data_IF_284133519722
#
_entry.id   IF_284133519722
#
_cell.length_a   1.000
_cell.length_b   1.000
_cell.length_c   1.000
_cell.angle_alpha   90.00
_cell.angle_beta   90.00
_cell.angle_gamma   90.00
#
_symmetry.space_group_name_H-M   'P 1'
#
loop_
_entity.id
_entity.type
_entity.pdbx_description
1 polymer ?
#
# COMPACT_ATOMS: atom_id res chain seq x y z
N UNK A 1 -15.26 89.97 -34.42
CA UNK A 1 -15.87 88.76 -34.57
C UNK A 1 -14.96 87.19 -33.89
N UNK A 2 -15.52 87.22 -32.71
CA UNK A 2 -15.26 85.71 -32.00
C UNK A 2 -15.95 84.26 -32.72
N UNK A 3 -15.32 83.49 -33.53
CA UNK A 3 -15.60 81.95 -33.11
C UNK A 3 -15.13 81.41 -32.22
N UNK A 4 -16.33 80.86 -31.32
CA UNK A 4 -16.36 79.97 -30.35
C UNK A 4 -16.51 78.62 -31.18
N UNK A 5 -15.36 77.78 -30.75
CA UNK A 5 -14.80 76.73 -31.01
C UNK A 5 -15.45 75.38 -29.76
N UNK A 6 -16.58 74.73 -29.55
CA UNK A 6 -17.53 73.82 -29.26
C UNK A 6 -16.10 72.58 -28.80
N UNK A 7 -15.54 72.03 -28.13
CA UNK A 7 -15.22 70.68 -28.43
C UNK A 7 -15.89 69.85 -27.53
N UNK A 8 -16.52 69.13 -27.99
CA UNK A 8 -17.17 67.72 -27.57
C UNK A 8 -16.31 66.65 -27.33
N UNK A 9 -15.95 66.47 -25.56
CA UNK A 9 -15.29 65.44 -25.15
C UNK A 9 -16.12 64.03 -25.57
N UNK A 10 -15.67 63.10 -26.15
CA UNK A 10 -15.91 61.83 -26.13
C UNK A 10 -15.46 61.09 -24.92
N UNK A 11 -15.78 60.83 -24.08
CA UNK A 11 -15.43 59.94 -22.69
C UNK A 11 -15.64 58.62 -23.35
N UNK A 12 -14.45 57.66 -23.64
CA UNK A 12 -13.91 56.59 -23.91
C UNK A 12 -14.05 55.86 -22.62
N UNK A 13 -15.02 55.00 -22.00
CA UNK A 13 -15.15 54.63 -20.80
C UNK A 13 -14.50 52.99 -21.34
N UNK A 14 -13.27 52.69 -21.03
CA UNK A 14 -13.23 51.46 -21.45
C UNK A 14 -13.10 50.53 -20.24
N UNK A 15 -14.26 49.56 -20.90
CA UNK A 15 -14.14 48.86 -18.86
C UNK A 15 -13.59 47.49 -19.50
N UNK A 16 -12.47 47.53 -18.47
CA UNK A 16 -11.39 46.80 -18.30
C UNK A 16 -12.12 45.47 -17.63
N UNK A 17 -13.18 44.42 -18.25
CA UNK A 17 -13.34 43.27 -17.87
C UNK A 17 -12.00 42.37 -16.82
N UNK A 18 -11.83 42.51 -15.94
CA UNK A 18 -11.30 41.40 -14.76
C UNK A 18 -11.91 40.11 -15.32
N UNK A 19 -10.78 39.28 -16.09
CA UNK A 19 -11.06 37.74 -16.22
C UNK A 19 -10.22 37.39 -14.97
N UNK A 20 -10.76 37.13 -13.76
CA UNK A 20 -10.38 36.84 -12.96
C UNK A 20 -9.80 34.79 -13.72
N UNK A 21 -8.57 34.49 -13.52
CA UNK A 21 -7.95 33.57 -13.51
C UNK A 21 -8.39 32.84 -12.47
N UNK A 22 -9.20 32.24 -11.77
CA UNK A 22 -9.16 31.37 -11.17
C UNK A 22 -8.57 30.23 -11.38
N UNK A 23 -7.35 30.38 -10.96
CA UNK A 23 -5.77 29.06 -11.04
C UNK A 23 -6.76 27.82 -9.92
N UNK A 24 -7.41 27.39 -10.15
CA UNK A 24 -7.69 26.26 -9.69
C UNK A 24 -6.50 25.61 -9.35
N UNK A 25 -6.30 25.03 -8.96
CA UNK A 25 -5.02 23.84 -8.71
C UNK A 25 -5.48 22.66 -9.29
N UNK A 26 -5.21 22.06 -10.26
CA UNK A 26 -5.78 20.70 -10.46
C UNK A 26 -5.59 20.03 -9.67
N UNK A 27 -6.44 19.12 -9.68
CA UNK A 27 -6.22 17.93 -8.51
C UNK A 27 -5.96 16.43 -8.32
N UNK A 28 -4.95 16.00 -7.71
CA UNK A 28 -4.16 14.62 -7.96
C UNK A 28 -5.33 13.92 -8.87
N UNK A 29 -6.35 13.73 -8.89
CA UNK A 29 -7.57 12.89 -9.67
C UNK A 29 -7.41 13.25 -11.05
N UNK A 30 -7.41 14.62 -11.26
CA UNK A 30 -7.42 14.99 -12.69
C UNK A 30 -6.44 15.27 -14.11
N UNK A 31 -5.33 15.06 -12.62
CA UNK A 31 -3.91 15.08 -13.28
C UNK A 31 -3.71 13.69 -13.60
N UNK A 32 -4.15 12.83 -12.92
CA UNK A 32 -4.13 11.05 -13.23
C UNK A 32 -4.91 10.94 -14.64
N UNK A 33 -6.49 11.78 -14.67
CA UNK A 33 -7.19 11.56 -15.88
C UNK A 33 -6.33 12.06 -17.14
N UNK A 34 -5.89 13.52 -17.43
CA UNK A 34 -5.04 13.55 -18.10
C UNK A 34 -4.00 13.18 -18.61
N UNK A 35 -3.04 12.56 -18.19
CA UNK A 35 -1.66 11.69 -18.12
C UNK A 35 -2.64 10.19 -18.26
N UNK A 36 -3.48 9.81 -17.99
CA UNK A 36 -4.14 8.40 -18.22
C UNK A 36 -2.70 7.74 -17.57
N UNK A 37 -2.34 8.06 -16.38
CA UNK A 37 -1.28 7.33 -15.68
C UNK A 37 -1.83 7.24 -14.59
N UNK A 38 -1.30 6.38 -13.61
CA UNK A 38 -1.89 6.05 -11.89
C UNK A 38 -0.74 5.61 -11.65
N UNK A 39 0.25 6.49 -10.80
CA UNK A 39 1.63 5.96 -10.00
C UNK A 39 1.35 5.32 -8.67
N UNK A 40 1.63 4.24 -8.50
CA UNK A 40 1.34 3.39 -7.22
C UNK A 40 2.91 2.66 -6.60
N UNK A 41 2.95 2.81 -5.08
CA UNK A 41 4.38 2.50 -4.76
C UNK A 41 4.18 0.77 -3.76
N UNK A 42 4.88 0.23 -3.88
CA UNK A 42 5.01 -1.07 -2.84
C UNK A 42 6.78 -1.40 -2.70
N UNK A 43 6.87 -2.46 -1.98
CA UNK A 43 8.48 -2.87 -1.99
C UNK A 43 8.60 -3.54 -3.14
N UNK A 44 7.69 -4.79 -3.94
CA UNK A 44 8.11 -5.49 -4.76
C UNK A 44 9.24 -6.84 -4.24
N UNK A 45 8.61 -6.75 -2.74
CA UNK A 45 9.68 -7.99 -2.22
C UNK A 45 8.83 -8.79 -0.91
N UNK A 46 7.66 -8.75 -1.17
CA UNK A 46 6.60 -8.97 0.06
C UNK A 46 5.31 -10.03 -1.18
N UNK A 47 6.08 -11.29 -1.53
CA UNK A 47 5.15 -12.45 -2.05
C UNK A 47 4.32 -13.37 -1.39
N UNK A 48 3.14 -13.14 -1.79
CA UNK A 48 2.84 -13.09 -3.34
C UNK A 48 1.82 -12.26 -3.15
N UNK A 49 2.38 -10.93 -2.71
CA UNK A 49 1.37 -9.76 -2.83
C UNK A 49 2.24 -8.73 -3.69
N UNK A 50 3.45 -8.78 -4.10
CA UNK A 50 3.95 -7.82 -4.87
C UNK A 50 5.75 -8.24 -4.57
N UNK A 51 5.98 -8.65 -5.68
CA UNK A 51 7.62 -9.63 -5.96
C UNK A 51 8.16 -8.96 -7.04
N UNK A 52 9.24 -9.75 -7.45
CA UNK A 52 9.78 -9.68 -8.85
C UNK A 52 9.92 -11.36 -8.82
N UNK A 53 9.63 -11.71 -10.08
CA UNK A 53 9.21 -12.95 -10.30
C UNK A 53 10.78 -13.89 -10.92
N UNK A 54 10.51 -14.81 -11.36
CA UNK A 54 12.06 -15.43 -12.02
C UNK A 54 12.13 -15.14 -12.92
N UNK A 55 10.95 -14.15 -13.76
CA UNK A 55 11.43 -13.73 -15.50
C UNK A 55 11.90 -12.23 -15.36
N UNK A 56 12.12 -11.56 -13.85
CA UNK A 56 12.41 -9.96 -13.71
C UNK A 56 11.14 -9.36 -13.37
N UNK A 57 10.09 -9.79 -13.94
CA UNK A 57 8.63 -9.22 -13.86
C UNK A 57 8.63 -8.53 -12.51
N UNK A 58 7.34 -7.41 -12.34
CA UNK A 58 6.86 -7.23 -11.13
C UNK A 58 5.53 -7.75 -10.86
N UNK A 59 4.98 -8.55 -10.42
CA UNK A 59 4.22 -9.95 -10.12
C UNK A 59 3.15 -9.26 -8.81
N UNK A 60 1.93 -9.54 -8.42
CA UNK A 60 1.24 -10.25 -6.87
C UNK A 60 -0.01 -9.93 -6.86
N UNK A 61 -0.36 -9.96 -6.07
CA UNK A 61 -1.81 -9.74 -6.19
C UNK A 61 -2.24 -8.17 -6.28
N UNK A 62 -1.31 -7.35 -5.56
CA UNK A 62 -1.86 -6.04 -5.11
C UNK A 62 -0.93 -5.73 -6.54
N UNK A 63 -0.24 -6.09 -7.11
CA UNK A 63 0.10 -5.82 -8.88
C UNK A 63 -1.40 -5.84 -9.50
N UNK A 64 -1.92 -6.90 -9.41
CA UNK A 64 -3.32 -7.12 -9.90
C UNK A 64 -4.56 -6.21 -9.95
N UNK A 65 -4.28 -5.47 -8.42
CA UNK A 65 -5.41 -4.97 -8.06
C UNK A 65 -5.06 -3.54 -8.13
N UNK A 66 -4.32 -3.35 -8.22
CA UNK A 66 -4.06 -1.90 -8.88
C UNK A 66 -4.16 -1.70 -10.48
N UNK A 67 -3.62 -2.70 -11.39
CA UNK A 67 -3.99 -2.53 -12.81
C UNK A 67 -5.45 -2.54 -12.88
N UNK A 68 -6.35 -3.55 -12.19
CA UNK A 68 -7.99 -3.63 -12.24
C UNK A 68 -8.65 -1.75 -11.70
N UNK A 69 -8.15 -1.91 -10.55
CA UNK A 69 -8.32 -0.08 -10.19
C UNK A 69 -8.06 0.92 -11.03
N UNK A 70 -7.09 0.90 -11.80
CA UNK A 70 -6.47 1.57 -12.63
C UNK A 70 -7.53 1.57 -14.51
N UNK A 71 -7.53 0.24 -14.88
CA UNK A 71 -8.58 0.17 -15.64
C UNK A 71 -10.16 0.37 -15.43
N UNK A 72 -10.46 0.13 -14.48
CA UNK A 72 -12.16 1.07 -13.78
C UNK A 72 -11.95 2.60 -13.95
N UNK A 73 -10.59 3.19 -13.99
CA UNK A 73 -10.53 4.49 -13.71
C UNK A 73 -10.54 4.63 -15.09
N UNK A 74 -9.76 3.92 -16.24
CA UNK A 74 -9.83 3.92 -17.55
C UNK A 74 -8.14 4.99 -17.84
N UNK A 75 -7.26 4.43 -17.17
CA UNK A 75 -6.24 5.03 -16.90
C UNK A 75 -5.45 3.93 -17.59
N UNK A 76 -3.91 3.66 -16.98
CA UNK A 76 -2.73 2.71 -17.23
C UNK A 76 -2.55 3.22 -15.25
N UNK A 77 -1.98 1.94 -15.07
CA UNK A 77 -0.90 1.61 -14.08
C UNK A 77 0.89 2.11 -14.15
N UNK A 78 0.87 2.65 -13.25
CA UNK A 78 2.85 2.54 -13.40
C UNK A 78 2.98 2.16 -11.72
N UNK A 79 3.78 1.23 -11.75
CA UNK A 79 3.95 0.43 -10.54
C UNK A 79 5.38 1.56 -9.76
N UNK A 80 5.95 1.61 -8.85
CA UNK A 80 7.43 2.13 -8.50
C UNK A 80 7.40 1.30 -6.96
N UNK A 81 9.22 0.46 -7.36
CA UNK A 81 9.43 0.25 -5.84
C UNK A 81 10.14 1.24 -5.21
N UNK A 82 9.92 0.95 -4.13
CA UNK A 82 10.03 1.92 -2.68
C UNK A 82 10.45 1.00 -1.70
N UNK A 83 11.89 0.90 -0.47
CA UNK A 83 11.70 0.94 0.95
C UNK A 83 10.52 1.44 2.16
N UNK A 84 10.63 -0.05 2.36
CA UNK A 84 8.94 0.00 3.01
C UNK A 84 9.25 1.39 4.01
N UNK A 85 10.31 1.48 4.80
CA UNK A 85 10.36 2.57 5.68
C UNK A 85 10.24 4.47 4.94
N UNK A 86 10.59 4.13 3.86
CA UNK A 86 10.35 5.74 3.29
C UNK A 86 9.00 5.72 2.30
N UNK A 87 8.09 4.50 2.54
CA UNK A 87 6.84 4.80 1.31
C UNK A 87 5.95 5.96 1.61
N UNK A 88 5.43 5.79 2.89
CA UNK A 88 4.86 7.36 3.07
C UNK A 88 5.22 8.70 2.81
N UNK A 89 6.50 8.42 3.05
CA UNK A 89 7.60 10.16 2.73
C UNK A 89 7.15 10.00 1.46
N UNK A 90 7.50 9.36 0.66
CA UNK A 90 7.45 9.27 -1.19
C UNK A 90 5.83 9.48 -1.70
N UNK A 91 5.27 9.31 -0.82
CA UNK A 91 3.17 9.48 -1.06
C UNK A 91 3.06 10.71 -0.60
N UNK A 92 3.35 11.39 0.85
CA UNK A 92 3.29 12.82 0.84
C UNK A 92 4.29 13.47 0.57
N UNK A 93 5.23 13.14 -0.24
CA UNK A 93 6.05 14.16 -1.04
C UNK A 93 5.84 14.29 -2.46
N UNK A 94 4.69 13.56 -2.89
CA UNK A 94 4.08 13.59 -4.30
C UNK A 94 5.18 12.82 -5.27
N UNK A 95 5.70 11.70 -4.40
CA UNK A 95 6.78 11.00 -5.90
C UNK A 95 5.73 10.10 -6.93
N UNK A 96 4.66 9.52 -5.99
CA UNK A 96 3.56 8.52 -6.83
C UNK A 96 2.05 8.84 -6.09
N UNK A 97 1.22 8.46 -6.46
CA UNK A 97 -0.32 8.91 -6.61
C UNK A 97 -0.60 8.49 -5.08
N UNK A 98 -0.50 7.14 -5.34
CA UNK A 98 -1.10 6.20 -4.17
C UNK A 98 0.12 4.73 -3.70
N UNK A 99 0.19 4.07 -2.46
CA UNK A 99 0.75 3.26 -2.16
C UNK A 99 -0.66 2.01 -2.11
N UNK A 100 0.29 1.13 -2.89
CA UNK A 100 -0.95 -0.49 -2.82
C UNK A 100 0.09 -1.42 -2.72
N UNK A 101 0.61 -1.91 -1.32
CA UNK A 101 1.67 -2.54 -0.74
C UNK A 101 1.51 -3.15 0.36
N UNK A 102 -0.08 -3.40 0.73
CA UNK A 102 -0.04 -4.14 1.96
C UNK A 102 -0.24 -3.87 3.00
N UNK A 103 -0.92 -2.73 2.78
CA UNK A 103 -0.51 -1.45 4.07
C UNK A 103 -1.43 -1.60 4.93
N UNK A 104 -1.50 -1.57 5.94
CA UNK A 104 -2.41 -1.98 7.17
C UNK A 104 -2.76 -0.90 7.59
N UNK A 105 -4.32 -0.79 7.77
CA UNK A 105 -5.09 0.46 8.21
C UNK A 105 -4.38 0.93 9.76
N UNK A 106 -4.06 1.95 10.57
CA UNK A 106 -3.38 1.73 11.66
C UNK A 106 -3.71 3.56 12.22
N UNK A 107 -4.41 3.85 13.38
CA UNK A 107 -4.52 5.24 13.63
C UNK A 107 -3.26 5.93 13.43
N UNK A 108 -1.93 5.63 13.84
CA UNK A 108 -0.66 6.59 13.37
C UNK A 108 -0.15 6.76 12.16
N UNK A 109 -0.92 6.14 11.20
CA UNK A 109 -1.03 5.98 9.20
C UNK A 109 -2.43 6.83 9.08
N UNK A 110 -3.09 6.93 9.88
CA UNK A 110 -4.02 7.50 9.52
C UNK A 110 -3.83 9.32 9.98
N UNK A 111 -3.20 9.36 10.92
CA UNK A 111 -2.45 11.15 11.18
C UNK A 111 -1.87 11.70 9.86
N UNK A 112 -1.39 10.72 8.75
CA UNK A 112 -0.55 11.17 8.06
C UNK A 112 -1.01 10.85 6.29
N UNK A 113 -1.82 9.86 6.68
CA UNK A 113 -2.13 9.43 5.29
C UNK A 113 -3.88 9.22 5.35
N UNK A 114 -4.81 9.45 4.56
CA UNK A 114 -6.30 9.15 4.30
C UNK A 114 -5.62 7.02 3.59
N UNK A 115 -6.73 6.30 3.84
CA UNK A 115 -7.09 4.96 2.93
C UNK A 115 -8.25 4.99 2.78
N UNK A 116 -8.28 4.02 1.13
CA UNK A 116 -9.23 3.37 0.83
C UNK A 116 -9.95 2.51 2.14
N UNK A 117 -11.73 1.56 1.59
CA UNK A 117 -12.10 0.85 1.84
C UNK A 117 -10.77 -0.42 2.15
N UNK A 118 -10.77 -1.58 2.81
CA UNK A 118 -9.92 -2.66 2.87
C UNK A 118 -10.47 -3.31 1.37
N UNK A 119 -9.24 -3.27 1.41
CA UNK A 119 -8.85 -4.46 0.30
C UNK A 119 -8.78 -6.00 -0.07
N UNK A 120 -8.36 -5.92 1.36
CA UNK A 120 -8.27 -7.66 2.03
C UNK A 120 -7.95 -7.76 3.63
N UNK A 121 -8.30 -9.11 4.01
CA UNK A 121 -7.73 -9.07 5.79
C UNK A 121 -6.55 -10.34 5.93
N UNK A 122 -5.66 -9.51 6.86
CA UNK A 122 -5.07 -10.40 7.26
C UNK A 122 -4.64 -10.28 8.40
N UNK A 123 -3.54 -11.09 9.27
CA UNK A 123 -3.15 -11.29 10.23
C UNK A 123 -1.80 -11.14 10.72
N UNK A 124 -1.07 -10.85 11.90
CA UNK A 124 0.26 -10.97 12.48
C UNK A 124 0.14 -12.61 12.58
N UNK A 125 1.18 -13.54 11.93
CA UNK A 125 1.20 -14.71 12.18
C UNK A 125 2.87 -15.24 13.09
N UNK A 126 2.77 -15.74 13.94
CA UNK A 126 4.12 -16.29 14.14
C UNK A 126 4.69 -17.48 13.07
N UNK A 127 5.51 -17.73 12.48
CA UNK A 127 6.57 -18.83 11.85
C UNK A 127 7.66 -19.59 12.40
N UNK A 128 7.84 -20.66 12.23
CA UNK A 128 8.88 -21.54 12.67
C UNK A 128 9.28 -22.32 11.49
N UNK A 129 10.87 -23.22 12.02
CA UNK A 129 10.85 -24.42 11.05
C UNK A 129 10.05 -25.13 11.34
N UNK A 130 10.17 -25.93 10.11
CA UNK A 130 8.49 -27.30 9.99
C UNK A 130 9.52 -27.85 11.24
N UNK A 131 10.53 -28.59 11.44
CA UNK A 131 11.44 -29.37 12.51
C UNK A 131 10.97 -29.17 13.81
N UNK A 132 10.74 -27.30 14.01
CA UNK A 132 11.09 -26.86 15.64
C UNK A 132 9.87 -27.19 16.49
N UNK A 133 10.16 -27.12 17.77
CA UNK A 133 9.38 -27.54 18.73
C UNK A 133 8.58 -26.66 19.33
N UNK A 134 8.62 -25.09 18.80
CA UNK A 134 8.35 -23.93 19.33
C UNK A 134 6.52 -23.99 18.55
N UNK A 135 5.31 -24.21 19.72
CA UNK A 135 4.40 -24.54 19.19
C UNK A 135 3.51 -22.54 19.36
N UNK A 136 4.15 -21.64 19.91
CA UNK A 136 3.21 -20.51 20.59
C UNK A 136 4.25 -19.67 20.77
N UNK A 137 3.93 -18.22 20.51
CA UNK A 137 4.60 -16.90 21.13
C UNK A 137 5.04 -16.99 22.59
N UNK A 138 4.70 -17.88 23.11
CA UNK A 138 4.82 -18.05 24.73
C UNK A 138 5.63 -18.90 25.25
N UNK A 139 5.87 -19.84 24.48
CA UNK A 139 6.99 -20.57 24.27
C UNK A 139 8.65 -20.14 24.08
N UNK A 140 8.72 -18.70 23.46
CA UNK A 140 9.87 -18.05 23.07
C UNK A 140 10.16 -17.15 24.71
N UNK A 141 11.58 -17.96 24.68
CA UNK A 141 11.87 -17.56 26.20
C UNK A 141 13.50 -17.07 25.96
N UNK A 142 13.74 -16.19 25.86
CA UNK A 142 15.05 -15.57 25.38
C UNK A 142 15.60 -15.35 23.79
N UNK A 143 14.27 -16.18 23.03
CA UNK A 143 14.58 -16.31 21.06
C UNK A 143 14.64 -15.24 20.79
N UNK A 144 15.44 -15.39 19.50
CA UNK A 144 15.88 -14.12 18.27
C UNK A 144 14.34 -14.51 16.99
N UNK A 145 13.81 -13.54 17.02
CA UNK A 145 12.48 -13.15 16.36
C UNK A 145 12.98 -12.21 15.47
N UNK A 146 12.88 -12.77 14.30
CA UNK A 146 13.09 -11.94 12.84
C UNK A 146 11.38 -10.94 12.45
N UNK A 147 11.77 -9.60 12.08
CA UNK A 147 10.44 -9.02 11.65
C UNK A 147 11.26 -7.78 10.85
N UNK A 148 10.36 -7.46 9.88
CA UNK A 148 10.46 -6.21 9.23
C UNK A 148 10.50 -4.48 9.78
N UNK A 149 11.64 -4.34 9.85
CA UNK A 149 11.50 -2.63 10.16
C UNK A 149 10.46 -1.84 9.93
N UNK A 150 9.56 -1.28 10.69
CA UNK A 150 8.82 -0.14 11.02
C UNK A 150 7.30 -0.90 10.07
N UNK A 151 7.19 -2.03 10.27
CA UNK A 151 6.29 -2.85 10.35
C UNK A 151 4.91 -2.66 11.51
N UNK A 152 3.99 -3.10 11.82
CA UNK A 152 2.88 -3.14 12.89
C UNK A 152 3.39 -4.13 13.51
N UNK A 153 4.04 -5.65 12.71
CA UNK A 153 4.66 -6.53 13.72
C UNK A 153 5.36 -6.18 14.70
N UNK A 154 6.66 -5.08 13.74
CA UNK A 154 7.80 -5.21 14.71
C UNK A 154 7.40 -4.05 15.76
N UNK A 155 6.59 -3.32 15.91
CA UNK A 155 6.18 -2.26 17.24
C UNK A 155 5.01 -3.46 17.99
N UNK A 156 4.17 -3.94 17.40
CA UNK A 156 3.28 -5.22 18.07
C UNK A 156 4.39 -5.93 19.60
N UNK A 157 5.42 -6.71 18.64
CA UNK A 157 6.33 -7.79 19.35
C UNK A 157 7.58 -6.50 19.84
N UNK A 158 7.74 -5.33 19.53
CA UNK A 158 8.53 -4.95 21.09
C UNK A 158 7.34 -4.16 21.94
N UNK A 159 6.25 -3.87 21.85
CA UNK A 159 5.83 -3.58 22.47
C UNK A 159 5.12 -4.89 23.95
N UNK A 160 4.36 -5.56 23.37
CA UNK A 160 4.15 -6.75 23.88
C UNK A 160 5.33 -8.08 24.37
N UNK A 161 6.31 -8.15 24.16
CA UNK A 161 7.44 -9.25 24.11
C UNK A 161 8.64 -8.60 24.17
N UNK A 162 9.06 -8.06 25.01
CA UNK A 162 10.32 -6.92 25.56
C UNK A 162 11.10 -8.09 25.68
N UNK A 163 10.80 -9.23 26.04
CA UNK A 163 11.95 -9.68 26.32
C UNK A 163 12.70 -10.68 25.20
N UNK A 164 11.81 -10.62 23.97
CA UNK A 164 12.28 -11.54 22.44
C UNK A 164 13.72 -10.48 22.10
N UNK A 165 14.75 -11.04 21.51
CA UNK A 165 15.71 -10.68 20.72
C UNK A 165 15.33 -10.40 19.33
N UNK A 166 14.46 -8.99 19.20
CA UNK A 166 14.13 -8.96 18.22
C UNK A 166 15.19 -8.55 16.83
N UNK A 167 15.18 -9.29 15.89
CA UNK A 167 16.30 -9.24 14.23
C UNK A 167 15.21 -8.32 13.96
N UNK A 168 15.79 -7.51 13.30
CA UNK A 168 15.54 -6.27 12.03
C UNK A 168 15.81 -6.59 11.01
N UNK A 169 14.82 -6.76 10.04
CA UNK A 169 15.16 -6.97 8.47
C UNK A 169 14.61 -5.88 7.69
N UNK A 170 15.17 -5.55 6.33
CA UNK A 170 14.83 -4.60 5.09
C UNK A 170 13.20 -5.27 4.67
N UNK A 171 13.61 -6.72 4.41
CA UNK A 171 12.48 -7.27 3.72
C UNK A 171 12.00 -8.83 4.42
N UNK A 172 10.73 -8.99 3.69
CA UNK A 172 10.54 -10.31 4.22
C UNK A 172 10.92 -11.85 3.61
N UNK A 173 11.87 -11.46 2.31
CA UNK A 173 12.15 -12.41 1.69
C UNK A 173 13.66 -12.53 2.86
N UNK A 174 14.27 -11.46 3.21
CA UNK A 174 15.95 -11.73 3.79
C UNK A 174 15.53 -12.02 5.36
N UNK A 175 14.28 -12.03 5.81
CA UNK A 175 13.39 -12.45 7.08
C UNK A 175 13.87 -13.96 7.13
N UNK A 176 13.09 -14.32 6.02
CA UNK A 176 13.02 -15.75 5.53
C UNK A 176 14.09 -16.55 5.47
N UNK A 177 15.11 -15.83 4.68
CA UNK A 177 16.48 -16.63 4.40
C UNK A 177 16.96 -16.85 5.83
N UNK A 178 17.05 -15.88 6.55
CA UNK A 178 17.78 -15.59 7.72
C UNK A 178 17.15 -16.53 8.52
N UNK A 179 15.79 -16.95 8.97
CA UNK A 179 15.32 -17.94 9.31
C UNK A 179 15.92 -19.26 9.06
N UNK A 180 15.66 -19.45 7.54
CA UNK A 180 16.47 -21.01 7.12
C UNK A 180 17.79 -21.01 7.17
N UNK A 181 18.55 -20.08 7.41
CA UNK A 181 20.07 -20.32 7.91
C UNK A 181 20.41 -20.27 9.31
N UNK A 182 19.28 -20.55 9.79
CA UNK A 182 19.20 -21.24 11.35
C UNK A 182 19.77 -19.58 12.57
N UNK A 183 19.64 -18.41 12.10
CA UNK A 183 19.67 -16.62 12.67
C UNK A 183 18.98 -16.72 13.90
N UNK A 184 18.16 -17.15 13.36
CA UNK A 184 16.99 -16.91 14.14
C UNK A 184 16.11 -18.29 14.56
N UNK A 185 15.05 -18.21 15.59
CA UNK A 185 14.35 -19.26 15.86
C UNK A 185 13.39 -18.95 15.44
N UNK A 186 12.50 -18.16 15.07
CA UNK A 186 10.99 -17.63 14.71
C UNK A 186 11.22 -16.64 13.65
N UNK A 187 10.19 -16.43 12.85
CA UNK A 187 10.00 -15.31 12.38
C UNK A 187 8.09 -14.61 12.66
N UNK A 188 8.19 -13.02 12.81
CA UNK A 188 6.53 -12.98 12.71
C UNK A 188 6.52 -11.72 11.06
N UNK A 189 5.56 -12.28 10.20
CA UNK A 189 4.74 -11.74 9.13
C UNK A 189 3.66 -11.85 8.74
N UNK A 190 2.71 -11.03 7.73
CA UNK A 190 1.38 -11.57 7.38
C UNK A 190 1.48 -12.90 7.32
N UNK A 191 0.09 -13.50 7.25
CA UNK A 191 0.10 -15.12 7.28
C UNK A 191 0.02 -15.75 6.05
N UNK A 192 -0.78 -14.72 4.83
CA UNK A 192 -0.70 -15.38 3.64
C UNK A 192 0.71 -15.49 2.72
N UNK A 193 2.18 -14.77 3.72
CA UNK A 193 3.20 -14.47 3.29
C UNK A 193 4.07 -15.70 4.09
N UNK A 194 3.76 -15.91 4.78
CA UNK A 194 4.29 -17.22 5.63
C UNK A 194 3.96 -18.57 5.38
N UNK A 195 2.52 -18.44 4.78
CA UNK A 195 2.06 -19.62 4.05
C UNK A 195 2.35 -19.57 2.47
N UNK A 196 2.64 -18.91 1.97
CA UNK A 196 3.66 -18.94 0.44
C UNK A 196 5.06 -19.03 0.66
N UNK A 197 5.70 -19.23 1.82
CA UNK A 197 7.43 -19.22 1.90
C UNK A 197 7.36 -21.07 1.26
N UNK A 198 7.07 -22.13 1.43
CA UNK A 198 7.45 -23.54 0.92
C UNK A 198 7.77 -23.47 -0.40
N UNK A 199 6.19 -22.60 -1.01
CA UNK A 199 5.50 -22.71 -2.25
C UNK A 199 6.97 -21.43 -3.32
N UNK A 200 7.26 -20.72 -3.11
CA UNK A 200 8.05 -19.61 -3.58
C UNK A 200 9.37 -19.79 -3.05
N UNK A 201 9.60 -19.58 -2.41
CA UNK A 201 11.38 -20.10 -1.91
C UNK A 201 12.19 -21.31 -1.37
N UNK A 202 10.87 -22.29 -1.88
CA UNK A 202 11.50 -23.64 -0.60
C UNK A 202 11.37 -23.51 0.74
N UNK A 203 11.16 -22.92 1.41
CA UNK A 203 11.44 -22.46 3.37
C UNK A 203 10.39 -23.75 3.18
N UNK A 204 11.23 -24.41 4.23
CA UNK A 204 9.74 -25.08 4.77
C UNK A 204 9.68 -24.92 6.55
N UNK A 205 8.62 -24.17 6.56
CA UNK A 205 8.04 -23.06 7.54
C UNK A 205 6.12 -23.77 8.30
N UNK A 206 6.35 -23.41 9.36
CA UNK A 206 4.97 -23.97 9.91
C UNK A 206 4.53 -22.76 11.00
N UNK A 207 3.12 -22.52 10.62
CA UNK A 207 2.46 -21.65 11.70
C UNK A 207 2.48 -22.13 13.30
N UNK A 208 2.89 -21.16 14.19
CA UNK A 208 3.20 -21.52 15.45
C UNK A 208 2.07 -20.61 16.35
N UNK A 209 0.95 -21.69 16.96
CA UNK A 209 -0.43 -20.59 17.53
C UNK A 209 -1.13 -19.97 16.75
N UNK A 210 -1.70 -19.23 16.91
CA UNK A 210 -3.11 -18.62 16.36
C UNK A 210 -2.54 -17.04 15.82
N UNK A 211 -3.34 -16.43 15.19
CA UNK A 211 -3.09 -15.11 14.83
C UNK A 211 -2.62 -14.20 16.08
N UNK A 212 -1.62 -13.74 16.22
CA UNK A 212 -1.31 -12.37 16.90
C UNK A 212 -2.44 -11.42 17.21
N UNK A 213 -3.42 -10.62 16.16
CA UNK A 213 -4.09 -9.74 15.54
C UNK A 213 -4.27 -10.00 14.27
N UNK A 214 -5.20 -9.36 14.37
CA UNK A 214 -6.45 -8.94 12.89
C UNK A 214 -5.57 -7.26 12.17
N UNK A 215 -5.50 -7.54 11.14
CA UNK A 215 -5.39 -6.46 10.34
C UNK A 215 -6.15 -6.05 8.94
N UNK A 216 -6.74 -4.77 8.70
CA UNK A 216 -7.66 -4.32 7.74
C UNK A 216 -6.25 -3.58 6.89
N UNK A 217 -6.35 -3.87 5.46
CA UNK A 217 -5.26 -3.63 4.59
C UNK A 217 -5.82 -2.69 3.16
N UNK A 218 -5.28 -1.47 3.20
CA UNK A 218 -6.16 -0.65 2.47
C UNK A 218 -4.88 0.48 1.54
N UNK A 219 -5.43 0.68 0.28
CA UNK A 219 -5.00 1.71 -0.52
C UNK A 219 -4.51 2.84 0.15
N UNK A 220 -3.49 3.40 0.65
CA UNK A 220 -3.04 4.59 1.13
C UNK A 220 -2.78 6.27 0.06
N UNK A 221 -3.68 6.95 0.42
CA UNK A 221 -4.15 8.23 -0.32
C UNK A 221 -3.39 9.71 0.63
N UNK A 222 -2.91 10.22 -0.50
CA UNK A 222 -2.51 11.67 0.40
C UNK A 222 -4.34 12.25 1.17
N UNK A 223 -4.19 12.88 2.17
CA UNK A 223 -5.25 13.70 2.64
C UNK A 223 -6.06 14.30 2.33
N UNK A 224 -5.36 15.31 1.05
CA UNK A 224 -5.51 16.13 0.46
C UNK A 224 -6.25 16.14 -0.90
N UNK A 225 -6.40 14.32 -1.49
CA UNK A 225 -6.42 14.14 -2.16
C UNK A 225 -8.03 13.26 -2.48
N UNK A 226 -8.86 13.89 -1.67
CA UNK A 226 -10.27 12.93 -1.14
C UNK A 226 -10.84 12.69 -2.98
N UNK A 227 -10.86 13.48 -3.48
CA UNK A 227 -11.35 12.41 -4.87
C UNK A 227 -10.79 11.35 -5.84
N UNK A 228 -9.11 11.27 -5.38
CA UNK A 228 -8.61 10.14 -5.69
C UNK A 228 -9.10 8.76 -4.83
N UNK A 229 -9.00 9.00 -3.66
CA UNK A 229 -9.80 7.97 -2.43
C UNK A 229 -10.78 7.82 -2.87
N UNK A 230 -12.08 8.53 -2.97
CA UNK A 230 -13.48 8.44 -4.20
C UNK A 230 -13.13 7.64 -4.96
N UNK A 231 -12.68 7.76 -5.99
CA UNK A 231 -12.59 7.02 -6.94
C UNK A 231 -12.03 6.01 -6.98
N UNK A 232 -10.66 5.37 -6.28
CA UNK A 232 -10.12 4.20 -6.05
C UNK A 232 -11.64 3.24 -5.05
N UNK A 233 -12.18 4.14 -3.81
CA UNK A 233 -13.13 3.26 -3.50
C UNK A 233 -13.94 2.82 -4.47
N UNK A 234 -14.67 3.59 -5.61
CA UNK A 234 -15.61 3.38 -6.66
C UNK A 234 -14.88 2.01 -7.26
N UNK A 235 -14.14 1.88 -7.62
CA UNK A 235 -12.95 1.12 -8.35
C UNK A 235 -13.19 -0.21 -7.80
N UNK A 236 -12.59 -0.12 -6.27
CA UNK A 236 -13.07 -1.20 -5.40
C UNK A 236 -14.33 -1.93 -5.29
N UNK A 237 -15.21 -1.33 -5.12
CA UNK A 237 -16.31 -1.99 -5.59
C UNK A 237 -16.95 -2.24 -6.79
N UNK A 238 -16.60 -1.83 -7.74
CA UNK A 238 -16.89 -1.88 -8.90
C UNK A 238 -16.66 -3.50 -8.89
N UNK A 239 -14.97 -3.54 -8.41
CA UNK A 239 -14.38 -5.23 -9.04
C UNK A 239 -14.86 -6.02 -8.16
N UNK A 240 -15.45 -5.99 -6.67
CA UNK A 240 -16.49 -6.68 -5.88
C UNK A 240 -17.51 -7.03 -6.84
N UNK A 241 -18.61 -6.19 -7.54
CA UNK A 241 -19.80 -6.22 -7.95
C UNK A 241 -19.83 -6.62 -9.00
N UNK A 242 -18.93 -7.08 -10.08
CA UNK A 242 -18.74 -7.74 -11.14
C UNK A 242 -17.64 -8.44 -11.53
N UNK A 243 -17.36 -9.10 -9.98
CA UNK A 243 -16.51 -10.40 -9.78
C UNK A 243 -15.24 -10.52 -10.36
N UNK A 244 -14.49 -9.24 -10.64
CA UNK A 244 -13.15 -8.79 -11.13
C UNK A 244 -12.26 -9.39 -9.77
N UNK A 245 -12.94 -8.80 -8.34
CA UNK A 245 -11.73 -8.72 -7.56
C UNK A 245 -11.71 -10.38 -6.83
N UNK A 246 -12.79 -11.07 -6.79
CA UNK A 246 -13.24 -12.65 -6.83
C UNK A 246 -11.91 -13.64 -8.02
N UNK A 247 -12.29 -13.17 -8.76
CA UNK A 247 -11.24 -13.54 -9.94
C UNK A 247 -9.68 -13.48 -9.70
N UNK A 248 -9.23 -12.35 -9.27
CA UNK A 248 -7.72 -12.03 -8.64
C UNK A 248 -7.51 -12.45 -7.25
N UNK A 249 -8.08 -12.59 -6.67
CA UNK A 249 -8.06 -13.25 -4.90
C UNK A 249 -7.82 -14.89 -5.57
N UNK A 250 -8.81 -15.52 -5.90
CA UNK A 250 -8.79 -16.81 -6.35
C UNK A 250 -7.39 -17.61 -7.18
N UNK A 251 -6.76 -16.32 -7.89
CA UNK A 251 -5.53 -16.18 -8.42
C UNK A 251 -4.51 -16.90 -7.48
N UNK A 252 -4.57 -16.05 -7.20
CA UNK A 252 -3.26 -15.68 -5.66
C UNK A 252 -3.24 -16.56 -4.37
N UNK A 253 -4.78 -17.00 -3.52
CA UNK A 253 -5.08 -17.64 -2.79
C UNK A 253 -5.62 -18.72 -2.83
N UNK A 254 -6.36 -19.03 -3.78
CA UNK A 254 -7.86 -19.67 -3.90
C UNK A 254 -8.68 -19.79 -3.20
N UNK A 255 -8.80 -18.31 -2.69
CA UNK A 255 -9.87 -18.07 -1.51
C UNK A 255 -10.06 -16.68 -2.02
N UNK A 256 -11.34 -16.30 -1.37
CA UNK A 256 -11.70 -14.66 -1.43
C UNK A 256 -11.02 -14.13 -0.17
N UNK A 257 -9.65 -13.16 0.32
CA UNK A 257 -9.19 -12.96 1.22
C UNK A 257 -9.98 -11.43 1.82
N UNK A 258 -11.16 -11.17 1.11
CA UNK A 258 -12.09 -9.77 1.28
C UNK A 258 -13.08 -10.14 2.37
N UNK A 259 -12.58 -11.65 2.72
CA UNK A 259 -13.73 -12.53 3.48
C UNK A 259 -13.16 -12.28 5.28
N UNK A 260 -13.71 -11.92 6.46
CA UNK A 260 -12.69 -12.09 7.75
C UNK A 260 -13.09 -13.50 8.12
#
# INVERSE_FOLDING_TARGET
MLKKILLLGLSLCTMFSFVGCTNSTQTTYEKVKEKKELTFAMTGQYPPFNYIDESGELVGFDIDIANAIADKMGVTAKPETIAWDGIITGLTGKRFDMIIGSMAITEERLEKVSFSNPYYYDGAQLFVMQDSDIADINDLTNAKVGVVTGTTFHSYLSENYPNLEILQFESDVDNLRALKQGRMDALVTGKFVGLSAPSKYGINIKVAGTLLYFEEIGVAIRKEDAELLDAVNTALQDMIDDGTYEEISQKWFSTNILEK
#
